data_IF_302230892257
#
_entry.id   IF_302230892257
#
_cell.length_a   1.000
_cell.length_b   1.000
_cell.length_c   1.000
_cell.angle_alpha   90.00
_cell.angle_beta   90.00
_cell.angle_gamma   90.00
#
_symmetry.space_group_name_H-M   'P 1'
#
loop_
_entity.id
_entity.type
_entity.pdbx_description
1 polymer ?
#
# COMPACT_ATOMS: atom_id res chain seq x y z
N UNK A 1 22.23 61.60 -13.57
CA UNK A 1 21.65 60.74 -12.64
C UNK A 1 22.78 59.61 -12.90
N UNK A 2 22.80 58.84 -12.04
CA UNK A 2 23.60 57.51 -12.07
C UNK A 2 22.54 56.46 -12.38
N UNK A 3 22.79 55.65 -13.11
CA UNK A 3 22.21 53.94 -14.18
C UNK A 3 22.46 53.24 -12.98
N UNK A 4 20.88 52.60 -12.53
CA UNK A 4 20.85 51.85 -11.44
C UNK A 4 21.83 50.09 -11.98
N UNK A 5 22.48 49.43 -11.09
CA UNK A 5 23.10 48.08 -11.45
C UNK A 5 22.49 46.90 -11.36
N UNK A 6 22.79 46.09 -12.13
CA UNK A 6 21.35 44.79 -12.76
C UNK A 6 21.46 44.04 -11.58
N UNK A 7 20.44 44.14 -10.94
CA UNK A 7 19.59 43.44 -9.87
C UNK A 7 19.73 41.95 -10.37
N UNK A 8 20.16 40.81 -9.70
CA UNK A 8 20.39 39.82 -9.84
C UNK A 8 18.77 38.82 -9.75
N UNK A 9 18.07 38.35 -10.62
CA UNK A 9 17.08 37.83 -10.57
C UNK A 9 16.66 36.79 -10.69
N UNK A 10 17.64 35.80 -10.47
CA UNK A 10 17.31 34.44 -10.43
C UNK A 10 17.40 32.97 -9.84
N UNK A 11 18.80 33.39 -8.89
CA UNK A 11 19.17 32.65 -8.00
C UNK A 11 17.91 32.31 -6.45
N UNK A 12 17.41 32.79 -6.61
CA UNK A 12 16.91 33.12 -4.99
C UNK A 12 15.33 31.84 -5.52
N UNK A 13 14.93 33.08 -6.72
CA UNK A 13 13.76 32.45 -7.15
C UNK A 13 13.92 30.67 -7.87
N UNK A 14 14.80 30.37 -8.64
CA UNK A 14 15.01 28.76 -9.05
C UNK A 14 14.96 28.13 -7.91
N UNK A 15 15.74 28.75 -6.64
CA UNK A 15 15.83 27.70 -5.24
C UNK A 15 14.23 27.60 -5.03
N UNK A 16 13.30 28.71 -4.62
CA UNK A 16 11.62 28.32 -4.83
C UNK A 16 11.08 27.65 -5.46
N UNK A 17 11.22 27.55 -6.77
CA UNK A 17 10.70 26.98 -7.44
C UNK A 17 11.14 25.52 -7.57
N UNK A 18 12.22 25.00 -7.27
CA UNK A 18 12.85 23.44 -6.67
C UNK A 18 12.10 23.48 -5.54
N UNK A 19 11.68 23.91 -4.60
CA UNK A 19 10.83 23.59 -3.41
C UNK A 19 9.82 23.28 -3.40
N UNK A 20 9.05 24.38 -4.22
CA UNK A 20 7.43 24.01 -4.56
C UNK A 20 7.61 23.02 -6.17
N UNK A 21 8.44 22.83 -6.76
CA UNK A 21 8.22 21.42 -7.37
C UNK A 21 8.36 20.28 -6.49
N UNK A 22 8.75 20.28 -5.49
CA UNK A 22 8.79 19.13 -4.70
C UNK A 22 7.36 18.50 -4.44
N UNK A 23 6.92 17.42 -5.12
CA UNK A 23 5.57 17.32 -5.06
C UNK A 23 5.53 16.24 -4.09
N UNK A 24 4.43 17.38 -2.84
CA UNK A 24 3.98 16.51 -1.54
C UNK A 24 3.49 15.28 -1.92
N UNK A 25 3.84 14.29 -1.14
CA UNK A 25 3.60 12.80 -1.30
C UNK A 25 1.56 12.88 -1.00
N UNK A 26 0.67 12.84 -1.80
CA UNK A 26 -0.59 13.37 -1.22
C UNK A 26 -0.91 12.20 -0.01
N UNK A 27 -1.55 13.13 0.75
CA UNK A 27 -2.14 12.21 2.15
C UNK A 27 -2.77 10.75 1.75
N UNK A 28 -3.41 10.67 0.66
CA UNK A 28 -3.81 9.57 0.12
C UNK A 28 -2.98 8.52 -0.28
N UNK A 29 -1.97 8.74 -0.84
CA UNK A 29 -0.75 8.24 -1.48
C UNK A 29 0.22 7.47 0.17
N UNK A 30 0.36 8.18 1.14
CA UNK A 30 0.91 7.82 2.47
C UNK A 30 -0.16 7.20 3.06
N UNK A 31 -1.01 7.03 3.22
CA UNK A 31 -2.65 6.59 3.79
C UNK A 31 -2.27 4.77 3.29
N UNK A 32 -2.43 4.88 1.72
CA UNK A 32 -2.52 3.62 1.17
C UNK A 32 -1.00 2.82 0.98
N UNK A 33 0.15 3.56 1.59
CA UNK A 33 1.52 3.08 1.98
C UNK A 33 1.54 2.50 3.48
N UNK A 34 0.66 3.20 4.27
CA UNK A 34 0.66 3.20 5.34
C UNK A 34 0.24 1.66 5.93
N UNK A 35 -1.22 1.68 5.04
CA UNK A 35 -2.60 0.60 4.98
C UNK A 35 -1.37 -0.68 4.21
N UNK A 36 -0.70 -0.34 3.15
CA UNK A 36 0.07 -1.71 3.00
C UNK A 36 1.15 -2.25 3.82
N UNK A 37 1.70 -0.97 4.41
CA UNK A 37 3.00 -1.59 5.58
C UNK A 37 2.18 -2.42 7.14
N UNK A 38 0.93 -2.25 7.08
CA UNK A 38 0.02 -2.89 8.00
C UNK A 38 -0.63 -4.07 7.63
N UNK A 39 -1.26 -4.08 6.65
CA UNK A 39 -2.25 -4.95 6.41
C UNK A 39 -1.59 -6.52 5.75
N UNK A 40 -0.21 -6.57 5.60
CA UNK A 40 0.49 -7.72 5.05
C UNK A 40 0.28 -8.51 6.04
N UNK A 41 0.38 -8.79 7.82
CA UNK A 41 0.63 -9.53 8.80
C UNK A 41 -1.08 -9.45 8.49
N UNK A 42 -2.09 -8.89 8.92
CA UNK A 42 -3.52 -9.13 9.65
C UNK A 42 -4.70 -9.51 8.51
N UNK A 43 -3.79 -9.26 7.17
CA UNK A 43 -4.82 -10.15 5.66
C UNK A 43 -4.32 -11.49 5.93
N UNK A 44 -2.90 -11.85 5.44
CA UNK A 44 -2.71 -13.19 6.08
C UNK A 44 -3.49 -14.49 6.73
N UNK A 45 -3.75 -14.03 8.03
CA UNK A 45 -4.72 -14.98 8.90
C UNK A 45 -5.81 -15.15 8.15
N UNK A 46 -6.61 -13.99 8.01
CA UNK A 46 -8.00 -14.13 7.46
C UNK A 46 -8.08 -14.83 5.74
N UNK A 47 -6.94 -14.73 5.24
CA UNK A 47 -6.80 -15.32 3.97
C UNK A 47 -6.66 -16.82 4.29
N UNK A 48 -6.20 -17.50 5.41
CA UNK A 48 -5.44 -18.93 5.48
C UNK A 48 -6.54 -19.51 5.96
N UNK A 49 -7.83 -18.62 6.88
CA UNK A 49 -8.66 -19.01 7.45
C UNK A 49 -9.87 -19.00 6.55
N UNK A 50 -10.14 -18.42 5.70
CA UNK A 50 -11.33 -18.85 3.72
C UNK A 50 -10.29 -19.78 3.06
N UNK A 51 -9.59 -19.77 2.87
CA UNK A 51 -9.29 -21.07 2.19
C UNK A 51 -8.82 -22.62 3.33
N UNK A 52 -8.77 -22.27 4.15
CA UNK A 52 -8.50 -23.99 5.24
C UNK A 52 -10.81 -24.30 5.04
N UNK A 53 -11.54 -23.33 5.60
CA UNK A 53 -12.71 -23.10 4.69
C UNK A 53 -13.11 -23.52 3.40
N UNK A 54 -13.13 -22.72 2.70
CA UNK A 54 -13.16 -23.36 1.34
C UNK A 54 -12.55 -24.80 0.64
N UNK A 55 -11.48 -24.74 1.26
CA UNK A 55 -10.76 -27.03 1.41
C UNK A 55 -11.53 -27.48 1.69
N UNK A 56 -12.02 -27.09 2.98
CA UNK A 56 -13.05 -28.00 4.05
C UNK A 56 -14.47 -28.18 3.12
N UNK A 57 -14.85 -27.48 3.09
CA UNK A 57 -16.22 -27.44 1.55
C UNK A 57 -15.78 -28.60 0.73
N UNK A 58 -14.91 -27.67 -0.01
CA UNK A 58 -14.57 -28.76 -1.44
C UNK A 58 -14.37 -30.39 -0.84
N UNK A 59 -13.42 -30.29 0.60
CA UNK A 59 -13.78 -31.55 0.73
C UNK A 59 -14.47 -32.38 1.51
N UNK A 60 -15.69 -31.46 2.00
CA UNK A 60 -16.71 -32.12 2.46
C UNK A 60 -18.15 -32.21 1.42
N UNK A 61 -17.30 -31.51 0.40
CA UNK A 61 -18.88 -31.77 -0.72
C UNK A 61 -18.08 -32.84 -1.41
N UNK A 62 -17.00 -32.92 -1.85
CA UNK A 62 -16.70 -34.41 -1.95
C UNK A 62 -16.94 -35.25 -1.42
N UNK A 63 -17.02 -37.03 -1.81
CA UNK A 63 -17.88 -38.04 -0.79
C UNK A 63 -16.44 -38.55 -0.03
N UNK A 64 -15.24 -37.79 0.61
CA UNK A 64 -14.34 -38.04 1.36
C UNK A 64 -14.60 -38.03 2.90
N UNK A 65 -15.83 -37.75 3.08
CA UNK A 65 -16.52 -37.81 4.38
C UNK A 65 -16.76 -39.35 4.93
N UNK A 66 -16.81 -40.01 4.72
CA UNK A 66 -17.08 -41.32 5.05
C UNK A 66 -15.55 -42.27 5.14
N UNK A 67 -14.59 -41.35 4.87
CA UNK A 67 -13.62 -42.03 5.00
C UNK A 67 -12.81 -41.40 5.84
N UNK A 68 -12.75 -40.33 6.68
CA UNK A 68 -12.37 -39.55 7.92
C UNK A 68 -13.15 -40.33 9.04
N UNK A 69 -14.45 -40.88 9.03
CA UNK A 69 -14.73 -41.74 9.94
C UNK A 69 -14.64 -43.19 9.70
N UNK A 70 -14.43 -43.82 8.55
CA UNK A 70 -14.03 -45.31 8.47
C UNK A 70 -12.47 -45.52 9.11
N UNK A 71 -11.69 -44.56 8.67
CA UNK A 71 -10.60 -44.51 9.91
C UNK A 71 -10.43 -44.85 11.50
N UNK A 72 -11.53 -44.85 11.81
CA UNK A 72 -11.90 -44.56 13.76
C UNK A 72 -12.88 -45.30 13.81
#
# INVERSE_FOLDING_TARGET
MPDPAPTEPNRADEALERAAAEKEPSLIAEFFDFLRHNKKWWLIPLLIVLLVLGTLMIVGGSGAAPFIYALF
#
